data_IF_411547521018
#
_entry.id   IF_411547521018
#
_cell.length_a   1.000
_cell.length_b   1.000
_cell.length_c   1.000
_cell.angle_alpha   90.00
_cell.angle_beta   90.00
_cell.angle_gamma   90.00
#
_symmetry.space_group_name_H-M   'P 1'
#
loop_
_entity.id
_entity.type
_entity.pdbx_description
1 polymer ?
#
# COMPACT_ATOMS: atom_id res chain seq x y z
N UNK A 1 -8.24 -21.69 -6.46
CA UNK A 1 -7.21 -22.09 -5.95
C UNK A 1 -6.39 -21.46 -7.17
N UNK A 2 -5.75 -20.52 -6.18
CA UNK A 2 -5.11 -19.37 -6.41
C UNK A 2 -3.37 -19.97 -6.65
N UNK A 3 -2.71 -20.15 -7.86
CA UNK A 3 -1.61 -21.10 -7.49
C UNK A 3 -0.41 -20.39 -6.66
N UNK A 4 0.07 -21.22 -6.35
CA UNK A 4 1.40 -21.21 -5.03
C UNK A 4 2.09 -20.15 -6.07
N UNK A 5 2.39 -18.81 -6.36
CA UNK A 5 3.21 -17.84 -7.26
C UNK A 5 4.66 -18.06 -6.39
N UNK A 6 5.53 -18.81 -7.56
CA UNK A 6 6.96 -18.88 -7.57
C UNK A 6 7.23 -17.60 -6.98
N UNK A 7 8.21 -17.49 -5.67
CA UNK A 7 8.44 -16.68 -4.68
C UNK A 7 10.03 -16.05 -5.10
N UNK A 8 9.80 -15.28 -6.31
CA UNK A 8 10.87 -14.73 -7.70
C UNK A 8 11.76 -13.95 -5.80
N UNK A 9 13.26 -13.83 -6.23
CA UNK A 9 13.93 -13.35 -5.73
C UNK A 9 15.07 -12.53 -6.36
N UNK A 10 15.17 -11.52 -6.43
CA UNK A 10 15.75 -10.49 -7.25
C UNK A 10 16.99 -10.16 -5.82
N UNK A 11 17.72 -8.54 -6.02
CA UNK A 11 18.31 -8.12 -5.26
C UNK A 11 18.50 -6.32 -5.29
N UNK A 12 18.76 -5.58 -4.07
CA UNK A 12 18.54 -4.34 -4.50
C UNK A 12 19.97 -3.68 -5.15
N UNK A 13 19.73 -2.91 -6.32
CA UNK A 13 20.70 -2.37 -6.82
C UNK A 13 21.31 -0.80 -6.56
N UNK A 14 20.26 -0.19 -6.28
CA UNK A 14 20.40 1.13 -5.62
C UNK A 14 19.34 1.44 -4.63
N UNK A 15 19.75 2.25 -4.05
CA UNK A 15 18.82 3.30 -2.70
C UNK A 15 19.37 4.93 -2.50
N UNK A 16 18.07 5.38 -2.90
CA UNK A 16 17.81 6.74 -3.10
C UNK A 16 17.14 7.49 -2.62
N UNK A 17 17.41 7.53 -1.29
CA UNK A 17 16.07 7.87 -0.07
C UNK A 17 15.13 6.93 -0.31
N UNK A 18 13.80 7.16 -0.20
CA UNK A 18 12.53 6.58 -0.50
C UNK A 18 12.48 5.70 -1.61
N UNK A 19 12.87 5.57 -2.74
CA UNK A 19 12.95 4.89 -4.20
C UNK A 19 14.28 3.95 -4.17
N UNK A 20 13.89 2.29 -4.02
CA UNK A 20 14.86 1.73 -4.29
C UNK A 20 14.92 0.51 -5.39
N UNK A 21 16.01 0.67 -6.44
CA UNK A 21 15.68 -0.17 -7.58
C UNK A 21 16.31 -1.77 -7.09
N UNK A 22 15.35 -2.79 -7.38
CA UNK A 22 15.79 -3.85 -7.48
C UNK A 22 16.15 -4.50 -8.78
N UNK A 23 16.73 -5.79 -9.01
CA UNK A 23 17.36 -6.37 -10.16
C UNK A 23 16.67 -7.82 -9.49
N UNK A 24 15.71 -8.52 -10.91
CA UNK A 24 15.44 -9.91 -10.75
C UNK A 24 15.88 -10.53 -11.83
N UNK A 25 15.77 -11.44 -11.64
CA UNK A 25 15.86 -12.65 -12.78
C UNK A 25 15.38 -12.42 -14.41
N UNK A 26 16.22 -12.36 -15.39
CA UNK A 26 15.39 -12.19 -17.06
C UNK A 26 13.89 -12.66 -16.70
N UNK A 27 12.94 -12.48 -17.46
CA UNK A 27 11.72 -13.20 -17.54
C UNK A 27 10.79 -13.46 -16.21
N UNK A 28 11.31 -12.79 -15.25
CA UNK A 28 10.90 -12.83 -14.12
C UNK A 28 10.23 -11.51 -13.41
N UNK A 29 10.64 -10.25 -13.77
CA UNK A 29 10.18 -9.34 -13.89
C UNK A 29 8.77 -8.94 -12.69
N UNK A 30 8.29 -9.04 -11.57
CA UNK A 30 7.47 -7.88 -10.69
C UNK A 30 6.18 -7.11 -11.80
N UNK A 31 5.01 -7.39 -11.60
CA UNK A 31 4.45 -6.37 -12.52
C UNK A 31 4.42 -5.19 -11.47
N UNK A 32 3.84 -3.77 -12.08
CA UNK A 32 3.62 -2.62 -11.79
C UNK A 32 2.59 -2.43 -10.05
N UNK A 33 2.45 -2.26 -9.14
CA UNK A 33 1.85 -2.22 -8.11
C UNK A 33 2.46 -3.36 -7.03
N UNK A 34 3.27 -4.57 -7.57
CA UNK A 34 3.58 -5.78 -6.94
C UNK A 34 4.65 -5.05 -5.28
N UNK A 35 4.27 -5.96 -4.08
CA UNK A 35 4.94 -5.39 -3.48
C UNK A 35 6.10 -6.59 -2.76
N UNK A 36 7.29 -6.14 -2.54
CA UNK A 36 8.58 -6.60 -3.00
C UNK A 36 9.01 -6.49 -1.08
N UNK A 37 9.11 -7.37 -0.84
CA UNK A 37 9.76 -7.50 0.76
C UNK A 37 11.29 -7.07 0.62
N UNK A 38 11.86 -6.76 1.06
CA UNK A 38 13.52 -6.43 1.56
C UNK A 38 13.80 -7.11 3.07
N UNK A 39 14.87 -7.75 3.13
CA UNK A 39 15.60 -8.37 4.05
C UNK A 39 17.06 -7.98 4.21
N UNK A 40 17.13 -7.45 5.32
CA UNK A 40 18.96 -7.48 5.94
C UNK A 40 19.37 -9.23 6.06
N UNK A 41 18.35 -9.87 5.45
CA UNK A 41 19.24 -11.49 5.54
C UNK A 41 20.82 -11.76 5.18
N UNK A 42 21.67 -11.96 5.86
CA UNK A 42 22.92 -12.22 5.67
C UNK A 42 24.01 -11.09 5.55
N UNK A 43 23.37 -10.07 6.19
CA UNK A 43 24.06 -8.31 6.28
C UNK A 43 24.02 -8.28 8.18
N UNK A 44 25.30 -7.63 8.62
CA UNK A 44 25.15 -7.29 9.61
C UNK A 44 25.21 -5.80 9.79
N UNK A 45 23.64 -5.07 10.03
CA UNK A 45 23.32 -3.93 10.08
C UNK A 45 22.71 -3.43 11.65
N UNK A 46 23.19 -2.87 12.37
CA UNK A 46 22.84 -2.18 13.50
C UNK A 46 20.93 -2.31 14.04
N UNK A 47 19.89 -2.21 12.72
CA UNK A 47 18.78 -2.61 12.75
C UNK A 47 18.34 -3.65 11.94
N UNK A 48 17.85 -4.49 12.22
CA UNK A 48 17.22 -5.91 11.11
C UNK A 48 16.07 -5.06 10.08
N UNK A 49 16.47 -5.11 8.73
CA UNK A 49 15.55 -4.86 7.81
C UNK A 49 14.77 -5.61 7.76
N UNK A 50 12.99 -5.17 7.87
CA UNK A 50 12.15 -6.31 6.86
C UNK A 50 11.10 -4.75 6.50
N UNK A 51 11.35 -4.58 5.09
CA UNK A 51 10.64 -3.17 4.37
C UNK A 51 9.69 -3.98 3.41
N UNK A 52 8.61 -3.33 2.85
CA UNK A 52 7.66 -3.55 2.34
C UNK A 52 7.95 -2.05 0.97
N UNK A 53 8.52 -2.51 0.32
CA UNK A 53 8.15 -1.67 -1.06
C UNK A 53 7.72 -1.70 -1.99
N UNK A 54 6.79 -1.18 -3.03
CA UNK A 54 5.55 -1.26 -4.04
C UNK A 54 6.53 -0.92 -5.61
N UNK A 55 6.28 -2.18 -6.24
CA UNK A 55 7.14 -1.70 -8.13
C UNK A 55 5.74 -0.25 -8.35
N UNK A 56 7.00 0.67 -8.43
CA UNK A 56 6.13 1.95 -9.57
C UNK A 56 6.39 1.85 -10.89
N UNK A 57 7.84 1.20 -10.99
CA UNK A 57 8.24 1.68 -12.77
C UNK A 57 9.02 0.37 -12.94
N UNK A 58 9.33 -0.04 -14.32
CA UNK A 58 10.03 -0.99 -14.83
C UNK A 58 11.02 0.19 -15.90
N UNK A 59 12.39 -0.05 -15.19
CA UNK A 59 12.93 0.55 -15.74
C UNK A 59 14.15 0.15 -16.80
N UNK A 60 14.37 -1.32 -16.87
CA UNK A 60 15.06 -2.05 -18.49
C UNK A 60 16.16 -3.03 -17.67
N UNK A 61 16.73 -3.44 -18.15
CA UNK A 61 17.13 -5.12 -17.87
C UNK A 61 17.28 -5.50 -16.46
N UNK A 62 16.25 -5.68 -16.42
CA UNK A 62 15.70 -6.41 -15.73
C UNK A 62 15.59 -5.63 -14.18
N UNK A 63 15.33 -4.58 -14.09
CA UNK A 63 15.19 -3.73 -13.00
C UNK A 63 13.86 -3.18 -13.05
N UNK A 64 13.11 -3.39 -11.71
CA UNK A 64 12.31 -2.38 -11.03
C UNK A 64 12.52 -1.25 -10.09
N UNK A 65 12.21 -0.04 -10.52
CA UNK A 65 12.18 0.84 -9.66
C UNK A 65 10.82 0.79 -8.40
N UNK A 66 11.03 0.53 -7.14
CA UNK A 66 10.39 0.53 -6.20
C UNK A 66 10.38 1.54 -5.37
N UNK A 67 8.75 2.02 -4.27
CA UNK A 67 8.92 3.02 -3.06
C UNK A 67 8.68 2.23 -2.04
N UNK A 68 9.98 2.85 -0.73
CA UNK A 68 9.84 2.08 0.71
C UNK A 68 8.33 2.45 1.35
N UNK A 69 7.70 1.71 2.10
CA UNK A 69 6.47 2.44 2.38
C UNK A 69 7.12 2.44 4.17
N UNK A 70 8.64 1.99 4.46
CA UNK A 70 8.98 2.19 5.88
C UNK A 70 10.68 2.51 5.64
N UNK A 71 11.31 3.57 6.45
CA UNK A 71 12.60 3.78 6.52
C UNK A 71 13.65 3.24 5.99
N UNK A 72 14.45 3.72 4.87
CA UNK A 72 15.51 3.02 4.13
C UNK A 72 17.04 3.03 4.90
N UNK A 73 16.77 3.46 6.15
CA UNK A 73 18.19 3.69 6.81
C UNK A 73 18.94 2.44 6.89
N UNK A 74 20.45 2.48 6.86
CA UNK A 74 20.83 0.76 7.00
C UNK A 74 20.18 0.22 5.35
N UNK A 75 19.96 0.37 4.71
CA UNK A 75 19.61 -0.69 3.15
C UNK A 75 20.53 -0.60 2.34
N UNK A 76 21.45 -1.54 1.97
CA UNK A 76 22.77 -1.31 1.26
C UNK A 76 22.23 -2.57 0.14
N UNK A 77 23.52 -2.10 -1.24
CA UNK A 77 23.18 -2.89 -2.14
C UNK A 77 23.74 -4.19 -1.88
N UNK A 78 23.03 -5.49 -3.16
CA UNK A 78 22.86 -6.93 -2.54
C UNK A 78 21.71 -7.10 -2.01
N UNK A 79 21.28 -6.76 -0.82
CA UNK A 79 20.10 -6.98 0.15
C UNK A 79 18.74 -8.08 -0.76
N UNK A 80 18.72 -8.67 -0.17
CA UNK A 80 17.47 -9.36 -1.01
C UNK A 80 16.14 -9.18 -1.03
N UNK A 81 15.75 -9.17 -2.28
CA UNK A 81 14.35 -8.56 -2.40
C UNK A 81 13.82 -9.60 -3.11
N UNK A 82 12.50 -9.87 -2.25
CA UNK A 82 11.45 -10.75 -2.33
C UNK A 82 10.00 -10.41 -3.05
N UNK A 83 9.64 -10.79 -4.17
CA UNK A 83 8.50 -10.48 -4.77
C UNK A 83 7.49 -11.33 -4.31
N UNK A 84 6.30 -10.73 -3.69
CA UNK A 84 4.88 -11.29 -3.19
C UNK A 84 4.12 -11.82 -3.90
N UNK A 85 4.09 -11.36 -4.96
CA UNK A 85 3.64 -11.58 -6.17
C UNK A 85 1.94 -11.33 -6.48
N UNK A 86 1.83 -10.46 -5.30
CA UNK A 86 0.91 -9.71 -5.82
C UNK A 86 1.15 -8.00 -5.05
N UNK A 87 -0.28 -7.09 -4.80
CA UNK A 87 -0.03 -5.68 -4.64
C UNK A 87 -0.55 -5.64 -3.29
N UNK A 88 0.24 -4.74 -2.00
CA UNK A 88 0.08 -4.77 -0.90
C UNK A 88 -1.37 -5.18 -0.57
N UNK A 89 -1.85 -5.84 0.78
CA UNK A 89 -2.91 -6.42 0.74
C UNK A 89 -3.21 -5.81 2.54
N UNK A 90 -4.25 -5.16 2.74
CA UNK A 90 -4.76 -4.60 4.02
C UNK A 90 -5.86 -5.71 4.16
N UNK A 91 -5.79 -5.66 5.87
CA UNK A 91 -7.18 -6.51 6.47
C UNK A 91 -8.61 -5.34 6.29
N UNK A 92 -9.88 -6.52 6.13
CA UNK A 92 -11.28 -5.36 6.19
C UNK A 92 -12.09 -6.02 6.86
N UNK A 93 -13.04 -5.65 7.11
CA UNK A 93 -14.51 -5.78 7.98
C UNK A 93 -14.52 -5.69 9.51
N UNK A 94 -15.39 -6.05 9.82
CA UNK A 94 -15.77 -5.28 11.14
C UNK A 94 -14.79 -5.66 12.36
N UNK A 95 -13.75 -5.97 12.02
CA UNK A 95 -12.84 -6.49 13.17
C UNK A 95 -11.49 -5.73 12.76
N UNK A 96 -11.44 -4.78 11.77
CA UNK A 96 -11.13 -3.41 11.96
C UNK A 96 -11.45 -2.32 12.55
N UNK A 97 -12.87 -2.47 12.94
CA UNK A 97 -13.56 -0.97 13.50
C UNK A 97 -13.00 -1.17 15.21
N UNK A 98 -12.65 0.62 15.18
CA UNK A 98 -12.02 0.98 16.59
C UNK A 98 -10.24 0.68 16.46
N UNK A 99 -9.75 0.17 15.57
CA UNK A 99 -8.31 -0.16 14.89
C UNK A 99 -7.36 0.62 14.70
N UNK A 100 -6.32 1.11 15.10
CA UNK A 100 -5.34 2.01 13.91
C UNK A 100 -4.34 1.18 13.35
N UNK A 101 -4.19 1.34 11.81
CA UNK A 101 -3.87 0.46 10.71
C UNK A 101 -2.89 1.45 10.07
N UNK A 102 -1.36 1.14 10.06
CA UNK A 102 -0.24 1.70 8.90
C UNK A 102 -0.73 1.30 7.66
N UNK A 103 -0.25 1.62 7.00
CA UNK A 103 -0.32 1.40 5.43
C UNK A 103 -0.43 -0.23 4.81
N UNK A 104 0.42 -0.47 5.24
CA UNK A 104 0.88 -1.91 5.10
C UNK A 104 -0.25 -2.78 5.86
N UNK A 105 -1.56 -2.11 6.91
CA UNK A 105 -2.55 -3.16 7.42
C UNK A 105 -2.16 -3.76 8.70
N UNK A 106 -1.06 -3.08 9.17
CA UNK A 106 -0.78 -3.29 10.53
C UNK A 106 -0.96 -2.78 11.54
N UNK A 107 -1.52 -3.11 13.06
CA UNK A 107 -1.70 -2.45 14.04
C UNK A 107 -0.74 -1.67 14.80
N UNK A 108 -0.83 -0.29 14.83
CA UNK A 108 -0.26 0.42 15.91
C UNK A 108 -0.71 1.04 16.47
N UNK A 109 -1.42 0.23 17.59
CA UNK A 109 -2.30 1.15 18.67
C UNK A 109 -2.02 0.17 19.68
N UNK A 110 -1.29 -0.86 19.48
CA UNK A 110 -0.69 -1.53 20.91
C UNK A 110 -2.17 -2.06 21.46
N UNK A 111 -2.85 -2.53 20.50
CA UNK A 111 -4.29 -3.46 21.24
C UNK A 111 -4.14 -5.22 20.46
N UNK A 112 -2.86 -5.71 20.70
CA UNK A 112 -2.63 -6.91 19.72
C UNK A 112 -2.80 -7.42 18.56
N UNK A 113 -2.98 -8.17 17.68
CA UNK A 113 -3.22 -8.84 16.02
C UNK A 113 -4.79 -8.04 15.92
N UNK A 114 -4.98 -8.30 14.85
CA UNK A 114 -6.20 -7.55 14.11
C UNK A 114 -6.55 -8.82 13.35
N UNK A 115 -7.45 -10.29 13.85
CA UNK A 115 -7.90 -11.20 13.54
C UNK A 115 -9.26 -11.03 12.64
N UNK A 116 -8.43 -10.14 11.08
CA UNK A 116 -9.25 -10.40 10.03
C UNK A 116 -9.39 -11.54 9.25
N UNK A 117 -10.81 -12.07 8.69
CA UNK A 117 -10.39 -12.94 7.89
C UNK A 117 -10.37 -12.81 6.51
N UNK A 118 -10.64 -11.97 5.97
CA UNK A 118 -10.79 -10.86 4.90
C UNK A 118 -9.71 -9.92 4.83
N UNK A 119 -8.94 -10.06 3.19
CA UNK A 119 -7.66 -9.17 3.03
C UNK A 119 -8.26 -8.71 1.56
N UNK A 120 -7.88 -7.22 0.77
CA UNK A 120 -7.83 -6.42 -0.36
C UNK A 120 -6.79 -5.84 -0.44
N UNK A 121 -6.64 -5.80 -1.86
CA UNK A 121 -5.56 -5.18 -2.51
C UNK A 121 -5.84 -3.52 -2.09
N UNK A 122 -4.86 -2.87 -2.13
CA UNK A 122 -4.87 -1.38 -2.01
C UNK A 122 -4.91 -0.96 -3.56
N UNK A 123 -4.57 -1.33 -4.29
CA UNK A 123 -4.92 -0.78 -5.91
C UNK A 123 -5.94 -1.71 -6.36
N UNK A 124 -7.47 -1.18 -6.89
CA UNK A 124 -8.64 -1.64 -7.69
C UNK A 124 -8.65 -0.74 -8.10
N UNK A 125 -9.23 -1.01 -9.81
CA UNK A 125 -10.06 -0.46 -11.06
C UNK A 125 -11.26 0.13 -10.03
N UNK A 126 -11.35 1.72 -10.55
CA UNK A 126 -12.38 2.42 -9.99
C UNK A 126 -13.79 1.51 -10.48
N UNK A 127 -15.13 1.69 -10.17
CA UNK A 127 -16.52 1.48 -10.55
C UNK A 127 -16.88 1.78 -11.68
N UNK A 128 -17.31 0.66 -12.38
CA UNK A 128 -18.11 0.86 -13.76
C UNK A 128 -18.74 1.82 -13.67
N UNK A 129 -19.08 2.37 -15.14
CA UNK A 129 -19.91 3.15 -15.08
C UNK A 129 -21.40 2.82 -15.03
N UNK A 130 -21.99 1.40 -15.00
CA UNK A 130 -22.60 0.71 -14.84
C UNK A 130 -23.18 0.84 -13.56
N UNK A 131 -22.43 0.76 -12.33
CA UNK A 131 -21.85 0.33 -10.93
C UNK A 131 -22.26 2.11 -10.29
N UNK A 132 -22.64 2.76 -11.43
CA UNK A 132 -22.49 4.01 -10.78
C UNK A 132 -23.91 4.59 -10.44
N UNK A 133 -24.41 4.75 -9.64
CA UNK A 133 -26.14 5.64 -9.03
C UNK A 133 -25.76 7.26 -9.10
N UNK A 134 -27.02 7.27 -10.31
CA UNK A 134 -27.17 9.02 -10.32
C UNK A 134 -28.09 9.32 -9.37
N UNK A 135 -28.70 8.67 -8.33
CA UNK A 135 -29.37 9.17 -7.04
C UNK A 135 -28.93 10.44 -6.66
N UNK A 136 -29.30 11.25 -6.04
CA UNK A 136 -29.63 12.83 -5.73
C UNK A 136 -30.31 12.79 -3.80
N UNK A 137 -29.18 12.16 -3.06
CA UNK A 137 -29.82 12.16 -1.77
C UNK A 137 -29.25 13.46 -0.66
N UNK A 138 -29.91 14.13 -0.19
CA UNK A 138 -29.16 14.95 0.76
C UNK A 138 -28.70 14.43 2.17
N UNK A 139 -27.56 14.68 2.46
CA UNK A 139 -26.86 13.75 4.25
C UNK A 139 -26.85 14.79 4.97
N UNK A 140 -27.92 15.18 5.44
CA UNK A 140 -28.09 15.89 6.90
C UNK A 140 -26.82 15.65 7.87
N UNK A 141 -26.54 16.83 7.87
CA UNK A 141 -25.27 16.95 8.94
C UNK A 141 -25.75 17.02 10.58
N UNK A 142 -26.59 17.91 10.32
CA UNK A 142 -27.52 18.99 11.34
C UNK A 142 -26.03 20.27 11.68
N UNK A 143 -25.17 20.57 11.43
CA UNK A 143 -24.79 21.32 11.31
C UNK A 143 -25.24 22.73 10.12
N UNK A 144 -25.74 23.87 10.69
CA UNK A 144 -26.62 24.85 9.99
C UNK A 144 -26.07 25.39 9.10
N UNK A 145 -24.74 25.92 8.36
CA UNK A 145 -23.79 26.55 7.47
C UNK A 145 -23.79 24.93 6.69
N UNK A 146 -23.63 24.32 6.76
CA UNK A 146 -23.66 22.95 6.11
C UNK A 146 -24.59 22.54 5.17
N UNK A 147 -25.69 22.15 5.90
CA UNK A 147 -27.31 21.77 5.76
C UNK A 147 -28.29 23.14 5.20
N UNK A 148 -27.89 24.79 5.53
CA UNK A 148 -28.43 25.48 4.55
C UNK A 148 -27.54 25.76 3.43
N UNK A 149 -25.96 25.92 3.44
CA UNK A 149 -25.60 26.49 2.34
C UNK A 149 -24.84 25.65 1.35
N UNK A 150 -24.28 24.97 2.00
CA UNK A 150 -23.35 23.72 1.15
C UNK A 150 -23.75 22.14 1.54
N UNK A 151 -25.24 21.93 1.52
CA UNK A 151 -25.81 20.58 1.63
C UNK A 151 -25.26 19.96 1.20
N UNK A 152 -24.57 18.55 1.87
CA UNK A 152 -23.27 17.44 1.26
C UNK A 152 -24.50 16.17 0.25
N UNK A 153 -23.81 15.79 -0.44
CA UNK A 153 -24.76 14.66 -0.93
C UNK A 153 -24.12 13.20 -0.26
N UNK A 154 -25.76 12.83 -0.07
CA UNK A 154 -24.97 11.05 0.33
C UNK A 154 -24.31 9.98 -0.76
N UNK A 155 -23.24 9.64 -0.40
CA UNK A 155 -22.12 8.98 -0.89
C UNK A 155 -21.38 10.02 -1.88
N UNK A 156 -21.61 11.16 -1.93
CA UNK A 156 -20.49 12.32 -2.69
C UNK A 156 -19.41 12.05 -2.08
N UNK A 157 -18.39 13.19 -2.54
CA UNK A 157 -17.06 13.65 -2.04
C UNK A 157 -16.93 15.22 -1.97
N UNK A 158 -16.63 15.15 -0.68
CA UNK A 158 -16.54 16.59 -0.25
C UNK A 158 -15.52 17.11 0.02
N UNK A 159 -14.87 18.20 -0.45
CA UNK A 159 -13.58 19.15 0.41
C UNK A 159 -14.20 20.04 1.59
N UNK A 160 -12.94 19.68 1.75
CA UNK A 160 -12.68 20.87 3.26
C UNK A 160 -11.56 21.80 3.33
N UNK A 161 -11.95 22.55 2.54
CA UNK A 161 -10.75 23.61 2.33
C UNK A 161 -10.02 24.93 3.88
N UNK A 162 -9.68 24.61 4.12
CA UNK A 162 -8.97 25.72 5.52
C UNK A 162 -7.46 26.06 5.43
N UNK A 163 -7.28 27.08 6.52
CA UNK A 163 -6.03 27.19 6.72
C UNK A 163 -5.44 26.69 8.14
N UNK A 164 -4.21 26.54 8.67
CA UNK A 164 -4.14 26.59 9.51
C UNK A 164 -4.39 27.62 11.05
N UNK A 165 -5.62 26.98 11.61
CA UNK A 165 -6.26 27.88 12.88
C UNK A 165 -5.51 28.20 13.71
#
# INVERSE_FOLDING_TARGET
MTPATELVVGKVVQVAGPAVDCEFPEGQMPELMTAIRITSEGYDVPNPIDTICEVQQHIGEGRVRTIAMQPTEGMVRGMKAQSLGAPITVPVGRETLGRVLNVLGQPVDNMGPVNATNFLPIHRLAPSFEDQSTKLEMFETGIKVIDLIEPYLRGGKIGLFGGAG
#
